data_IF_053287644038
#
_entry.id   IF_053287644038
#
_cell.length_a   1.000
_cell.length_b   1.000
_cell.length_c   1.000
_cell.angle_alpha   90.00
_cell.angle_beta   90.00
_cell.angle_gamma   90.00
#
_symmetry.space_group_name_H-M   'P 1'
#
loop_
_entity.id
_entity.type
_entity.pdbx_description
1 polymer ?
#
# COMPACT_ATOMS: atom_id res chain seq x y z
N UNK A 1 25.29 -34.25 -5.02
CA UNK A 1 24.84 -33.27 -5.66
C UNK A 1 23.86 -32.71 -4.82
N UNK A 2 23.86 -31.12 -3.88
CA UNK A 2 22.66 -31.08 -2.77
C UNK A 2 21.46 -30.07 -3.61
N UNK A 3 20.31 -30.60 -3.97
CA UNK A 3 20.04 -29.49 -4.22
C UNK A 3 19.01 -29.36 -3.49
N UNK A 4 18.87 -27.75 -3.10
CA UNK A 4 18.52 -26.99 -2.18
C UNK A 4 16.70 -27.00 -2.26
N UNK A 5 16.59 -27.38 -3.50
CA UNK A 5 14.46 -27.56 -3.09
C UNK A 5 14.69 -29.40 -4.20
N UNK A 6 13.91 -29.75 -4.08
CA UNK A 6 13.80 -31.67 -4.39
C UNK A 6 13.07 -31.45 -6.19
N UNK A 7 12.44 -30.26 -6.41
CA UNK A 7 12.04 -29.98 -7.87
C UNK A 7 10.97 -28.60 -7.72
N UNK A 8 10.79 -28.30 -9.11
CA UNK A 8 10.11 -26.74 -9.05
C UNK A 8 8.84 -26.71 -8.31
N UNK A 9 8.12 -27.35 -8.27
CA UNK A 9 6.73 -27.28 -7.33
C UNK A 9 7.01 -26.68 -5.90
N UNK A 10 8.53 -27.45 -5.06
CA UNK A 10 8.78 -26.69 -3.82
C UNK A 10 9.22 -25.77 -3.90
N UNK A 11 9.94 -25.32 -4.97
CA UNK A 11 10.75 -23.87 -4.89
C UNK A 11 9.02 -22.75 -5.16
N UNK A 12 8.32 -22.91 -6.18
CA UNK A 12 7.42 -22.16 -6.00
C UNK A 12 6.26 -21.84 -4.92
N UNK A 13 5.96 -23.00 -4.28
CA UNK A 13 5.74 -23.23 -3.04
C UNK A 13 6.20 -22.14 -1.99
N UNK A 14 7.43 -22.25 -1.78
CA UNK A 14 8.59 -21.33 -0.72
C UNK A 14 8.67 -20.20 -0.84
N UNK A 15 8.60 -19.84 -2.41
CA UNK A 15 8.69 -18.36 -2.56
C UNK A 15 6.77 -17.48 -2.47
N UNK A 16 5.58 -18.35 -2.66
CA UNK A 16 4.58 -18.74 -2.43
C UNK A 16 4.39 -18.34 -0.51
N UNK A 17 5.06 -19.11 -0.02
CA UNK A 17 4.77 -19.01 1.35
C UNK A 17 5.99 -17.34 1.78
N UNK A 18 6.90 -17.16 1.44
CA UNK A 18 7.79 -16.13 2.07
C UNK A 18 7.00 -14.95 1.82
N UNK A 19 5.93 -14.52 0.19
CA UNK A 19 5.73 -13.43 0.06
C UNK A 19 4.73 -13.53 0.83
N UNK A 20 3.33 -14.11 1.48
CA UNK A 20 2.54 -14.57 2.25
C UNK A 20 3.05 -13.70 3.36
N UNK A 21 4.33 -14.03 4.08
CA UNK A 21 5.01 -13.64 5.64
C UNK A 21 4.99 -11.84 5.24
N UNK A 22 5.72 -11.42 3.52
CA UNK A 22 5.91 -10.20 3.49
C UNK A 22 4.82 -9.05 3.47
N UNK A 23 3.68 -10.09 2.77
CA UNK A 23 2.24 -9.00 2.61
C UNK A 23 1.24 -9.02 4.40
N UNK A 24 1.70 -10.06 4.73
CA UNK A 24 1.30 -9.38 6.32
C UNK A 24 2.17 -8.79 7.25
N UNK A 25 3.51 -8.94 6.99
CA UNK A 25 3.77 -7.66 7.68
C UNK A 25 3.95 -6.53 7.16
N UNK A 26 3.23 -5.71 6.03
CA UNK A 26 3.26 -4.54 5.16
C UNK A 26 1.94 -4.81 5.62
N UNK A 27 0.73 -5.57 5.99
CA UNK A 27 -0.45 -5.15 6.45
C UNK A 27 -0.70 -4.50 7.86
N UNK A 28 0.14 -5.32 8.79
CA UNK A 28 0.36 -5.37 10.21
C UNK A 28 1.49 -4.28 10.75
N UNK A 29 2.53 -3.85 9.96
CA UNK A 29 3.67 -3.28 10.23
C UNK A 29 3.07 -1.54 10.28
N UNK A 30 4.04 -1.13 10.56
CA UNK A 30 3.95 0.73 11.27
C UNK A 30 4.04 1.03 9.39
N UNK A 31 2.63 1.72 9.21
CA UNK A 31 2.53 2.63 8.13
C UNK A 31 3.24 3.99 8.52
N UNK A 32 4.43 3.68 7.94
CA UNK A 32 5.55 4.94 7.79
C UNK A 32 4.88 6.15 6.65
N UNK A 33 4.11 5.66 5.82
CA UNK A 33 3.69 6.88 4.91
C UNK A 33 2.38 7.07 4.87
N UNK A 34 1.43 7.05 5.90
CA UNK A 34 0.22 7.57 6.28
C UNK A 34 -0.20 9.15 5.25
N UNK A 35 -1.14 8.63 4.10
CA UNK A 35 -1.65 9.88 3.53
C UNK A 35 -3.04 10.90 3.90
N UNK A 36 -3.10 10.33 4.92
CA UNK A 36 -4.65 11.18 5.40
C UNK A 36 -4.53 12.53 5.44
N UNK A 37 -3.55 12.99 5.99
CA UNK A 37 -2.96 14.21 6.15
C UNK A 37 -3.54 15.20 4.66
N UNK A 38 -2.63 14.66 3.74
CA UNK A 38 -2.52 15.04 2.39
C UNK A 38 -3.95 15.03 1.83
N UNK A 39 -4.75 13.95 1.77
CA UNK A 39 -5.97 13.65 1.52
C UNK A 39 -6.92 14.55 1.86
N UNK A 40 -6.50 14.84 3.54
CA UNK A 40 -7.35 16.16 4.07
C UNK A 40 -7.20 17.82 3.80
N UNK A 41 -6.30 17.74 3.53
CA UNK A 41 -5.37 19.30 2.85
C UNK A 41 -6.03 19.38 1.17
N UNK A 42 -5.81 18.37 0.40
CA UNK A 42 -6.65 18.44 -0.51
C UNK A 42 -8.01 18.49 -0.60
N UNK A 43 -9.01 17.98 0.19
CA UNK A 43 -10.07 18.22 0.19
C UNK A 43 -10.33 19.53 0.44
N UNK A 44 -9.64 19.90 1.74
CA UNK A 44 -9.78 21.43 2.24
C UNK A 44 -9.48 22.60 0.81
N UNK A 45 -8.98 22.14 0.06
CA UNK A 45 -8.22 23.15 -1.32
C UNK A 45 -9.45 23.01 -2.31
N UNK A 46 -10.14 22.01 -2.51
CA UNK A 46 -11.05 21.75 -3.43
C UNK A 46 -12.49 22.24 -3.11
N UNK A 47 -12.88 22.18 -1.39
CA UNK A 47 -14.05 23.15 -1.08
C UNK A 47 -14.03 24.32 -1.18
N UNK A 48 -12.55 25.20 -0.98
CA UNK A 48 -11.89 26.74 -0.67
C UNK A 48 -12.58 27.11 -2.39
N UNK A 49 -11.67 26.51 -3.47
CA UNK A 49 -12.39 26.60 -4.60
C UNK A 49 -13.64 26.43 -5.27
N UNK A 50 -14.48 25.56 -4.62
CA UNK A 50 -15.64 25.42 -4.75
C UNK A 50 -16.58 26.84 -4.05
N UNK A 51 -15.85 26.87 -3.03
CA UNK A 51 -16.68 28.17 -2.17
C UNK A 51 -16.63 29.74 -3.01
N UNK A 52 -15.27 29.82 -3.34
CA UNK A 52 -14.38 30.88 -4.39
C UNK A 52 -15.31 30.66 -5.43
N UNK A 53 -15.72 30.08 -6.36
CA UNK A 53 -16.28 29.94 -7.52
C UNK A 53 -17.96 30.48 -7.30
N UNK A 54 -18.63 29.87 -6.07
CA UNK A 54 -20.15 30.47 -5.96
C UNK A 54 -20.14 31.20 -5.27
N UNK A 55 -19.33 32.60 -5.15
CA UNK A 55 -19.37 33.49 -4.27
C UNK A 55 -19.16 34.39 -5.29
N UNK A 56 -19.06 34.36 -6.66
CA UNK A 56 -18.31 35.05 -8.19
C UNK A 56 -19.68 35.19 -9.07
N UNK A 57 -20.00 34.15 -8.88
CA UNK A 57 -21.71 33.78 -9.85
C UNK A 57 -23.08 34.60 -8.74
#
# INVERSE_FOLDING_TARGET
MIRIFPNRESAIRLIGALLMEIDEKWGSGKRYFDMAEYFEWCRSKTQKLKEKVVSIG
#
